data_IF_697877607508
#
_entry.id   IF_697877607508
#
_cell.length_a   1.000
_cell.length_b   1.000
_cell.length_c   1.000
_cell.angle_alpha   90.00
_cell.angle_beta   90.00
_cell.angle_gamma   90.00
#
_symmetry.space_group_name_H-M   'P 1'
#
loop_
_entity.id
_entity.type
_entity.pdbx_description
1 polymer ?
#
# COMPACT_ATOMS: atom_id res chain seq x y z
N UNK A 1 -5.87 -18.65 50.19
CA UNK A 1 -5.80 -17.79 49.20
C UNK A 1 -4.72 -17.29 48.42
N UNK A 2 -4.14 -17.90 47.46
CA UNK A 2 -3.03 -17.95 46.65
C UNK A 2 -3.38 -17.40 45.40
N UNK A 3 -2.96 -16.34 45.58
CA UNK A 3 -2.85 -15.42 44.04
C UNK A 3 -1.94 -16.20 43.40
N UNK A 4 -2.21 -16.72 42.15
CA UNK A 4 -1.13 -17.39 40.88
C UNK A 4 -1.08 -15.60 40.28
N UNK A 5 0.27 -15.20 40.60
CA UNK A 5 0.72 -14.26 39.31
C UNK A 5 1.12 -15.37 37.84
N UNK A 6 0.31 -14.95 37.16
CA UNK A 6 0.38 -15.69 35.54
C UNK A 6 1.74 -14.98 34.80
N UNK A 7 2.90 -14.98 35.14
CA UNK A 7 4.46 -15.17 34.43
C UNK A 7 3.98 -14.87 32.68
N UNK A 8 3.77 -13.68 32.43
CA UNK A 8 3.97 -13.78 30.82
C UNK A 8 5.13 -13.63 30.48
N UNK A 9 5.21 -15.50 29.81
CA UNK A 9 6.86 -15.66 29.50
C UNK A 9 7.15 -14.75 28.25
N UNK A 10 7.57 -13.73 27.92
CA UNK A 10 8.12 -13.50 26.41
C UNK A 10 9.31 -14.75 26.23
N UNK A 11 9.18 -15.74 25.99
CA UNK A 11 9.51 -16.68 25.42
C UNK A 11 10.48 -16.01 23.85
N UNK A 12 11.46 -15.69 24.15
CA UNK A 12 12.42 -15.02 23.06
C UNK A 12 13.31 -16.36 22.78
N UNK A 13 13.10 -16.94 21.72
CA UNK A 13 13.19 -17.88 20.93
C UNK A 13 13.50 -17.67 20.00
N UNK A 14 15.25 -16.51 19.91
CA UNK A 14 15.79 -15.84 18.96
C UNK A 14 16.63 -17.17 18.52
N UNK A 15 15.84 -17.53 16.90
CA UNK A 15 15.78 -18.34 15.73
C UNK A 15 16.66 -17.47 15.09
N UNK A 16 18.35 -17.97 15.00
CA UNK A 16 19.41 -17.56 14.15
C UNK A 16 19.35 -18.16 12.76
N UNK A 17 18.93 -17.60 11.77
CA UNK A 17 18.94 -18.31 10.51
C UNK A 17 17.69 -18.05 9.24
N UNK A 18 16.24 -17.03 9.63
CA UNK A 18 15.64 -16.65 8.60
C UNK A 18 14.76 -15.34 9.69
N UNK A 19 14.81 -14.38 8.40
CA UNK A 19 13.57 -12.90 9.20
C UNK A 19 12.14 -13.87 8.78
N UNK A 20 11.87 -13.48 10.09
CA UNK A 20 10.65 -14.17 10.43
C UNK A 20 9.01 -13.31 9.79
N UNK A 21 8.54 -13.50 9.37
CA UNK A 21 7.74 -13.09 8.79
C UNK A 21 6.74 -12.56 9.93
N UNK A 22 6.49 -11.32 9.91
CA UNK A 22 5.16 -10.71 10.97
C UNK A 22 3.93 -9.49 10.32
N UNK A 23 3.03 -9.86 11.19
CA UNK A 23 1.59 -9.57 10.73
C UNK A 23 1.60 -8.13 11.78
N UNK A 24 1.57 -6.66 11.18
CA UNK A 24 1.75 -5.80 12.17
C UNK A 24 0.37 -5.02 11.88
N UNK A 25 -0.36 -4.70 12.24
CA UNK A 25 -1.65 -3.91 12.34
C UNK A 25 -1.51 -2.48 12.46
N UNK A 26 -1.89 -1.57 11.76
CA UNK A 26 -1.72 0.06 11.11
C UNK A 26 -2.92 0.68 11.90
N UNK A 27 -2.68 1.28 12.58
CA UNK A 27 -3.09 2.38 13.59
C UNK A 27 -4.12 2.80 13.08
N UNK A 28 -5.40 3.35 13.79
CA UNK A 28 -6.20 4.35 13.07
C UNK A 28 -7.49 3.22 12.24
N UNK A 29 -6.71 2.16 12.09
CA UNK A 29 -7.95 1.12 10.93
C UNK A 29 -8.09 -0.10 12.04
N UNK A 30 -9.79 -0.47 11.43
CA UNK A 30 -10.42 -1.74 12.42
C UNK A 30 -9.25 -2.74 11.70
N UNK A 31 -9.20 -3.33 10.76
CA UNK A 31 -8.78 -4.23 9.68
C UNK A 31 -7.73 -4.19 8.97
N UNK A 32 -7.26 -3.04 8.78
CA UNK A 32 -5.52 -3.08 7.97
C UNK A 32 -4.61 -3.41 8.75
N UNK A 33 -3.69 -4.09 7.53
CA UNK A 33 -2.50 -4.63 8.25
C UNK A 33 -1.15 -4.60 7.31
N UNK A 34 -0.32 -4.82 7.75
CA UNK A 34 1.09 -4.60 7.15
C UNK A 34 1.98 -6.04 7.11
N UNK A 35 2.03 -6.87 6.19
CA UNK A 35 3.24 -8.19 6.68
C UNK A 35 4.68 -7.63 6.16
N UNK A 36 5.37 -7.64 7.41
CA UNK A 36 6.74 -7.57 7.27
C UNK A 36 7.91 -8.57 7.13
N UNK A 37 9.08 -8.63 6.27
CA UNK A 37 9.66 -9.72 6.33
C UNK A 37 10.81 -9.03 7.77
N UNK A 38 11.16 -9.57 8.76
CA UNK A 38 12.36 -9.00 9.32
C UNK A 38 11.99 -7.16 9.77
N UNK A 39 13.16 -6.30 9.49
CA UNK A 39 12.54 -4.90 9.36
C UNK A 39 12.61 -4.26 8.12
N UNK A 40 12.24 -4.87 6.76
CA UNK A 40 12.10 -4.59 5.66
C UNK A 40 10.98 -3.82 5.42
N UNK A 41 10.04 -3.17 6.59
CA UNK A 41 9.05 -2.36 6.43
C UNK A 41 9.17 -1.27 7.23
N UNK A 42 8.68 0.58 6.31
CA UNK A 42 8.43 1.38 7.32
C UNK A 42 7.63 0.74 8.63
N UNK A 43 7.61 2.13 9.31
CA UNK A 43 6.71 1.97 10.74
C UNK A 43 5.15 2.15 10.48
N UNK A 44 4.81 1.42 11.04
CA UNK A 44 2.53 1.48 10.92
C UNK A 44 2.55 2.83 11.30
N UNK A 45 2.77 2.95 12.25
CA UNK A 45 2.34 4.70 12.16
C UNK A 45 2.18 5.72 10.90
N UNK A 46 3.53 5.40 10.47
CA UNK A 46 3.80 6.52 8.93
C UNK A 46 2.86 5.99 8.41
N UNK A 47 2.75 4.77 8.25
CA UNK A 47 2.14 3.82 6.91
C UNK A 47 0.63 4.44 6.70
N UNK A 48 0.09 3.93 8.39
CA UNK A 48 -1.58 4.38 8.73
C UNK A 48 -1.65 6.74 8.06
N UNK A 49 -1.00 7.24 8.60
CA UNK A 49 -0.85 8.51 8.63
C UNK A 49 -0.75 8.78 7.04
N UNK A 50 0.46 7.92 6.31
CA UNK A 50 -0.11 7.78 4.74
C UNK A 50 -1.50 7.66 4.19
N UNK A 51 -1.74 6.24 4.48
CA UNK A 51 -3.07 6.32 4.23
C UNK A 51 -4.13 7.09 4.49
N UNK A 52 -4.21 7.80 5.55
CA UNK A 52 -4.92 8.95 6.12
C UNK A 52 -4.78 10.04 5.42
N UNK A 53 -4.18 10.38 5.08
CA UNK A 53 -3.46 11.33 3.81
C UNK A 53 -3.86 11.38 2.59
N UNK A 54 -3.77 10.37 2.24
CA UNK A 54 -4.43 9.88 1.13
C UNK A 54 -5.99 9.78 0.83
N UNK A 55 -6.77 9.11 1.63
CA UNK A 55 -8.27 9.22 1.77
C UNK A 55 -8.61 10.53 1.84
N UNK A 56 -8.13 11.72 2.91
CA UNK A 56 -8.13 13.15 2.99
C UNK A 56 -7.96 13.51 1.61
N UNK A 57 -6.97 13.56 0.86
CA UNK A 57 -6.64 14.35 -0.31
C UNK A 57 -8.03 13.43 -1.78
N UNK A 58 -8.03 12.50 -1.39
CA UNK A 58 -9.03 11.83 -2.02
C UNK A 58 -10.42 11.56 -2.23
N UNK A 59 -11.14 12.11 -1.17
CA UNK A 59 -12.43 12.64 -0.57
C UNK A 59 -12.36 13.78 -1.48
N UNK A 60 -11.39 15.17 -0.82
CA UNK A 60 -11.20 16.70 -0.96
C UNK A 60 -11.73 16.84 -2.88
N UNK A 61 -10.85 15.44 -3.37
CA UNK A 61 -11.01 15.85 -4.85
C UNK A 61 -11.80 15.25 -5.81
N UNK A 62 -12.10 13.92 -5.38
CA UNK A 62 -13.21 12.97 -6.18
C UNK A 62 -14.30 12.32 -5.39
N UNK A 63 -14.09 12.91 -3.83
CA UNK A 63 -15.51 12.43 -3.65
C UNK A 63 -15.05 10.56 -2.54
N UNK A 64 -16.10 9.98 -2.10
CA UNK A 64 -16.14 8.97 -1.59
C UNK A 64 -18.38 8.96 -1.29
N UNK A 65 -18.52 8.54 -2.64
CA UNK A 65 -19.81 8.25 -2.13
C UNK A 65 -20.52 6.66 -1.49
N UNK A 66 -20.93 6.89 -0.22
CA UNK A 66 -21.12 5.74 0.61
C UNK A 66 -19.99 5.17 0.97
N UNK A 67 -19.22 6.18 1.56
CA UNK A 67 -17.56 5.67 1.98
C UNK A 67 -16.73 3.99 1.99
N UNK A 68 -17.24 4.18 0.36
CA UNK A 68 -16.42 2.38 -0.67
C UNK A 68 -15.02 2.41 -0.30
N UNK A 69 -14.67 4.04 -0.46
CA UNK A 69 -12.83 4.00 -0.48
C UNK A 69 -12.36 3.73 0.73
N UNK A 70 -12.93 5.01 1.75
CA UNK A 70 -12.83 4.33 2.89
C UNK A 70 -12.80 3.06 3.55
N UNK A 71 -14.13 2.42 3.45
CA UNK A 71 -13.92 1.05 4.03
C UNK A 71 -13.00 0.26 3.50
N UNK A 72 -12.77 0.25 1.71
CA UNK A 72 -11.44 -0.67 1.47
C UNK A 72 -10.09 -0.28 2.01
N UNK A 73 -9.76 0.73 2.43
CA UNK A 73 -9.02 1.51 3.05
C UNK A 73 -8.68 1.13 4.56
N UNK A 74 -9.69 0.45 5.25
CA UNK A 74 -9.77 0.08 6.39
C UNK A 74 -9.74 -1.50 6.71
N UNK A 75 -9.59 -2.08 5.26
CA UNK A 75 -9.44 -3.19 5.37
C UNK A 75 -8.47 -3.69 4.80
N UNK A 76 -6.81 -2.80 4.26
CA UNK A 76 -6.10 -3.32 3.18
C UNK A 76 -5.21 -3.69 3.93
N UNK A 77 -4.65 -4.33 3.07
CA UNK A 77 -3.42 -5.47 3.41
C UNK A 77 -2.22 -5.27 3.05
N UNK A 78 -0.90 -5.13 3.41
CA UNK A 78 0.23 -4.45 2.71
C UNK A 78 1.51 -5.43 2.98
N UNK A 79 1.62 -5.91 1.63
CA UNK A 79 3.30 -7.06 1.80
C UNK A 79 4.27 -5.75 1.43
N UNK A 80 5.16 -5.90 2.47
CA UNK A 80 6.40 -5.16 1.93
C UNK A 80 7.82 -6.20 1.92
N UNK A 81 7.99 -5.88 0.82
CA UNK A 81 9.34 -6.83 0.37
C UNK A 81 10.88 -6.21 0.11
N UNK A 82 11.77 -6.16 0.07
CA UNK A 82 13.02 -6.61 -0.58
C UNK A 82 13.35 -7.08 -1.93
N UNK A 83 12.50 -8.18 -2.56
CA UNK A 83 12.97 -8.61 -3.17
C UNK A 83 11.96 -7.59 -4.03
N UNK A 84 12.72 -8.05 -5.71
CA UNK A 84 12.65 -7.30 -6.83
C UNK A 84 11.72 -8.40 -7.32
N UNK A 85 10.21 -8.18 -7.25
CA UNK A 85 9.09 -8.82 -8.38
C UNK A 85 9.39 -7.83 -10.02
N UNK A 86 9.48 -9.11 -11.44
CA UNK A 86 9.61 -8.76 -12.72
C UNK A 86 8.63 -9.07 -13.17
N UNK A 87 7.65 -8.32 -13.54
CA UNK A 87 6.71 -8.49 -14.40
C UNK A 87 7.08 -9.77 -15.50
N UNK A 88 6.38 -10.96 -15.45
CA UNK A 88 6.19 -11.98 -16.29
C UNK A 88 5.32 -11.85 -17.44
N UNK A 89 4.19 -11.14 -17.10
CA UNK A 89 3.23 -10.60 -17.80
C UNK A 89 3.71 -9.01 -18.53
N UNK A 90 2.94 -9.13 -19.44
CA UNK A 90 2.32 -7.62 -19.94
C UNK A 90 2.23 -6.22 -18.66
N UNK A 91 3.10 -5.65 -18.61
CA UNK A 91 2.60 -4.13 -17.62
C UNK A 91 1.85 -3.41 -18.25
N UNK A 92 1.46 -1.93 -17.92
CA UNK A 92 1.32 -1.11 -18.79
C UNK A 92 2.39 0.77 -18.12
N UNK A 93 2.97 1.68 -18.83
CA UNK A 93 3.31 2.44 -18.28
C UNK A 93 1.96 4.36 -17.98
N UNK A 94 2.33 4.50 -17.85
CA UNK A 94 1.14 6.06 -17.66
C UNK A 94 0.53 6.25 -18.90
N UNK A 95 1.31 5.79 -19.95
CA UNK A 95 0.42 6.73 -21.55
C UNK A 95 -0.12 5.11 -21.77
N UNK A 96 -0.54 4.02 -20.67
CA UNK A 96 -1.07 2.94 -21.45
C UNK A 96 -0.21 2.22 -22.39
N UNK A 97 1.22 2.19 -22.71
CA UNK A 97 1.96 1.47 -23.74
C UNK A 97 2.28 0.38 -22.67
N UNK A 98 2.35 -0.60 -23.51
CA UNK A 98 3.03 -2.42 -23.14
C UNK A 98 4.17 -2.09 -22.55
N UNK A 99 4.86 -2.76 -21.47
CA UNK A 99 6.27 -2.39 -20.62
C UNK A 99 6.02 -4.42 -20.30
N UNK A 100 7.26 -4.70 -21.70
CA UNK A 100 7.26 -6.52 -21.91
C UNK A 100 8.70 -6.21 -20.63
N UNK A 101 8.56 -7.35 -19.77
CA UNK A 101 9.32 -7.29 -18.50
C UNK A 101 9.72 -6.41 -18.09
N UNK A 102 9.59 -5.83 -16.76
CA UNK A 102 10.12 -4.91 -16.09
C UNK A 102 10.31 -4.86 -14.65
N UNK A 103 11.25 -4.76 -13.76
CA UNK A 103 11.18 -4.41 -12.05
C UNK A 103 10.00 -3.29 -11.18
N UNK A 104 9.06 -3.73 -10.60
CA UNK A 104 7.95 -2.85 -10.44
C UNK A 104 8.22 -2.48 -8.92
N UNK A 105 7.95 -1.62 -8.82
CA UNK A 105 7.97 -0.91 -6.95
C UNK A 105 6.74 -1.24 -6.27
N UNK A 106 5.65 -1.54 -7.22
CA UNK A 106 4.30 -1.93 -6.43
C UNK A 106 3.58 -2.86 -6.85
N UNK A 107 2.29 -3.17 -6.36
CA UNK A 107 1.30 -4.51 -7.10
C UNK A 107 0.28 -3.62 -6.50
N UNK A 108 -0.94 -3.69 -6.54
CA UNK A 108 -2.69 -3.93 -6.44
C UNK A 108 -3.01 -4.96 -7.06
N UNK A 109 -2.60 -5.98 -5.91
CA UNK A 109 -2.78 -7.94 -6.46
C UNK A 109 -4.40 -7.83 -6.52
N UNK A 110 -5.44 -7.17 -5.56
CA UNK A 110 -6.55 -6.99 -4.90
C UNK A 110 -7.42 -5.81 -4.92
N UNK A 111 -8.69 -5.39 -4.59
CA UNK A 111 -8.58 -4.50 -3.70
C UNK A 111 -8.68 -4.04 -2.42
N UNK A 112 -7.65 -4.80 -1.65
CA UNK A 112 -7.46 -5.08 -0.54
C UNK A 112 -6.12 -5.33 -0.20
N UNK A 113 -5.72 -5.77 -1.29
CA UNK A 113 -3.92 -6.44 -1.26
C UNK A 113 -2.74 -5.51 -2.23
N UNK A 114 -1.93 -4.86 -1.31
CA UNK A 114 -1.09 -4.39 -2.03
C UNK A 114 0.63 -5.12 -1.78
N UNK A 115 1.02 -5.62 -2.32
CA UNK A 115 2.34 -5.55 -2.68
C UNK A 115 3.28 -4.42 -2.64
N UNK A 116 4.29 -4.14 -1.75
CA UNK A 116 5.09 -3.06 -2.37
C UNK A 116 6.70 -3.40 -2.21
N UNK A 117 7.28 -2.95 -3.07
CA UNK A 117 9.22 -3.06 -2.80
C UNK A 117 9.47 -1.83 -1.78
N UNK A 118 10.43 -2.57 -0.56
CA UNK A 118 10.83 -1.45 0.33
C UNK A 118 12.02 -1.02 -0.57
N UNK A 119 11.97 0.24 -0.15
CA UNK A 119 13.79 1.02 0.03
C UNK A 119 14.47 0.80 1.26
N UNK A 120 15.68 1.16 0.79
CA UNK A 120 16.75 1.01 1.58
C UNK A 120 16.57 2.13 3.07
N UNK A 121 15.33 3.51 3.04
CA UNK A 121 15.63 4.44 3.83
C UNK A 121 14.04 3.85 4.53
N UNK A 122 13.45 2.86 4.18
CA UNK A 122 11.84 2.30 4.89
C UNK A 122 11.08 3.77 4.79
N UNK A 123 11.09 4.88 3.69
CA UNK A 123 10.61 6.01 3.35
C UNK A 123 9.40 5.40 2.91
N UNK A 124 8.15 6.16 3.18
CA UNK A 124 6.54 5.93 2.44
C UNK A 124 6.92 6.58 1.10
N UNK A 125 6.80 8.02 0.99
CA UNK A 125 7.03 8.86 -0.15
C UNK A 125 8.15 8.19 -1.00
N UNK A 126 9.00 7.30 -0.57
CA UNK A 126 9.96 6.94 -1.95
C UNK A 126 9.67 5.09 -2.27
N UNK A 127 8.02 4.75 -1.66
CA UNK A 127 7.45 3.80 -2.23
C UNK A 127 6.48 4.04 -2.99
N UNK A 128 5.63 3.09 -3.58
CA UNK A 128 4.66 3.29 -4.71
C UNK A 128 3.56 2.84 -4.21
N UNK A 129 3.19 3.24 -2.69
CA UNK A 129 1.89 3.28 -1.95
C UNK A 129 0.96 4.16 -2.39
N UNK A 130 1.30 5.49 -2.51
CA UNK A 130 0.35 6.30 -3.08
C UNK A 130 0.05 6.19 -4.57
N UNK A 131 0.78 5.71 -5.50
CA UNK A 131 0.53 4.91 -6.49
C UNK A 131 -0.49 3.94 -6.20
N UNK A 132 -0.46 2.66 -5.96
CA UNK A 132 -1.25 1.52 -5.41
C UNK A 132 -2.91 1.81 -4.63
N UNK A 133 -2.74 2.57 -3.97
CA UNK A 133 -3.46 3.24 -3.61
C UNK A 133 -4.89 3.60 -4.35
N UNK A 134 -4.39 4.33 -5.03
CA UNK A 134 -5.25 5.02 -6.65
C UNK A 134 -5.78 3.63 -7.28
N UNK A 135 -5.09 2.49 -7.37
CA UNK A 135 -5.66 1.29 -7.96
C UNK A 135 -6.71 0.83 -7.32
N UNK A 136 -6.74 0.70 -5.71
CA UNK A 136 -7.74 0.22 -4.76
C UNK A 136 -8.70 1.63 -4.65
N UNK A 137 -8.51 2.79 -4.76
CA UNK A 137 -9.84 3.34 -5.03
C UNK A 137 -10.91 3.43 -6.33
N UNK A 138 -10.02 2.91 -7.31
CA UNK A 138 -10.74 2.88 -8.74
C UNK A 138 -11.21 1.52 -8.87
N UNK A 139 -10.68 0.42 -7.87
CA UNK A 139 -11.47 -0.62 -7.58
C UNK A 139 -12.84 -0.32 -6.79
N UNK A 140 -12.27 0.26 -6.18
CA UNK A 140 -13.53 0.62 -4.95
C UNK A 140 -14.98 1.01 -6.11
N UNK A 141 -14.46 1.78 -6.99
CA UNK A 141 -15.50 2.50 -8.27
C UNK A 141 -16.02 2.09 -9.13
N UNK A 142 -16.03 0.52 -9.00
CA UNK A 142 -16.08 -0.62 -10.23
C UNK A 142 -15.26 -0.26 -11.23
N UNK A 143 -14.20 0.08 -11.33
CA UNK A 143 -13.39 0.26 -12.61
C UNK A 143 -12.78 -1.26 -12.23
N UNK A 144 -12.59 -2.15 -13.26
CA UNK A 144 -12.14 -3.34 -13.93
C UNK A 144 -10.82 -3.35 -13.38
N UNK A 145 -10.10 -4.51 -13.11
CA UNK A 145 -8.60 -4.57 -12.79
C UNK A 145 -7.58 -3.38 -12.42
N UNK A 146 -9.04 -2.37 -11.53
CA UNK A 146 -8.18 -1.32 -11.08
C UNK A 146 -7.49 0.01 -12.07
N UNK A 147 -7.74 -0.39 -13.02
CA UNK A 147 -7.56 0.66 -14.25
C UNK A 147 -5.86 -0.24 -14.68
N UNK A 148 -5.33 -1.11 -15.38
CA UNK A 148 -3.62 -2.16 -14.84
C UNK A 148 -3.06 -0.56 -16.42
N UNK A 149 -3.70 0.17 -17.14
CA UNK A 149 -2.63 0.99 -18.40
C UNK A 149 -2.97 2.30 -18.02
N UNK A 150 -3.92 2.95 -17.07
CA UNK A 150 -3.49 4.50 -16.79
C UNK A 150 -4.45 5.03 -17.09
N UNK A 151 -3.55 5.82 -18.01
CA UNK A 151 -3.89 7.24 -19.61
C UNK A 151 -3.87 6.83 -20.12
N UNK A 152 -4.09 5.02 -20.81
CA UNK A 152 -4.19 4.55 -22.01
C UNK A 152 -6.22 4.41 -22.29
N UNK A 153 -6.21 3.78 -23.15
CA UNK A 153 -7.41 3.82 -23.64
C UNK A 153 -8.68 2.31 -23.58
N UNK A 154 -7.35 1.27 -23.02
CA UNK A 154 -7.99 -0.21 -22.71
C UNK A 154 -8.90 0.00 -21.30
N UNK A 155 -8.56 0.90 -20.46
CA UNK A 155 -9.44 1.09 -19.07
C UNK A 155 -9.31 2.19 -19.17
N UNK A 156 -10.22 2.62 -19.09
CA UNK A 156 -10.81 4.28 -19.01
C UNK A 156 -10.99 5.28 -18.07
N UNK A 157 -10.95 4.71 -16.82
CA UNK A 157 -11.33 5.01 -15.04
C UNK A 157 -10.11 5.80 -14.79
N UNK A 158 -8.69 5.44 -15.19
CA UNK A 158 -7.77 6.40 -14.57
C UNK A 158 -7.52 7.28 -15.89
N UNK A 159 -8.22 8.37 -15.28
CA UNK A 159 -7.78 10.10 -16.22
C UNK A 159 -5.98 10.85 -15.41
N UNK A 160 -5.99 11.44 -16.63
CA UNK A 160 -4.72 12.49 -15.80
C UNK A 160 -4.93 12.77 -14.74
N UNK A 161 -6.18 13.11 -14.32
CA UNK A 161 -5.95 13.76 -12.79
C UNK A 161 -5.67 12.44 -12.24
N UNK A 162 -5.88 11.41 -11.96
CA UNK A 162 -5.57 10.62 -11.19
C UNK A 162 -3.64 10.85 -10.83
N UNK A 163 -3.17 11.31 -12.05
CA UNK A 163 -1.73 11.34 -12.38
C UNK A 163 -0.92 12.47 -11.35
N UNK A 164 -1.88 13.59 -11.54
CA UNK A 164 -1.89 14.75 -10.94
C UNK A 164 -1.95 14.80 -9.41
N UNK A 165 -2.82 14.18 -8.93
CA UNK A 165 -2.79 13.82 -7.64
C UNK A 165 -2.01 12.82 -6.91
N UNK A 166 -1.64 11.84 -7.62
CA UNK A 166 -0.02 11.18 -6.96
C UNK A 166 0.97 12.10 -7.09
N UNK A 167 1.44 13.03 -8.01
CA UNK A 167 2.11 13.63 -8.37
C UNK A 167 1.83 14.97 -7.02
N UNK A 168 0.91 15.70 -6.15
CA UNK A 168 0.37 16.28 -4.81
C UNK A 168 1.03 15.26 -3.91
N UNK A 169 0.14 14.57 -3.86
CA UNK A 169 0.21 13.47 -2.77
C UNK A 169 1.93 13.12 -2.26
N UNK A 170 2.44 12.83 -3.56
CA UNK A 170 3.96 12.37 -3.43
C UNK A 170 4.67 13.50 -2.15
N UNK A 171 4.66 14.57 -3.03
CA UNK A 171 5.05 16.18 -2.25
C UNK A 171 4.85 16.02 -0.88
N UNK A 172 3.30 15.77 -0.57
CA UNK A 172 2.68 15.89 0.99
C UNK A 172 3.77 15.02 1.75
N UNK A 173 3.27 13.55 1.47
CA UNK A 173 4.29 12.48 2.06
C UNK A 173 5.72 13.17 2.71
N UNK A 174 6.17 13.78 1.36
CA UNK A 174 7.73 14.10 1.25
C UNK A 174 7.79 15.20 2.39
N UNK A 175 6.97 16.52 2.58
CA UNK A 175 6.90 17.50 3.24
C UNK A 175 6.67 16.52 4.80
N UNK A 176 5.76 16.29 4.68
CA UNK A 176 5.63 15.12 6.36
C UNK A 176 7.03 14.31 6.74
N UNK A 177 7.93 13.99 5.71
CA UNK A 177 8.88 12.71 6.43
C UNK A 177 8.56 11.25 6.44
N UNK A 178 7.52 11.30 5.53
CA UNK A 178 6.77 9.60 5.96
C UNK A 178 7.77 8.93 4.96
#
# INVERSE_FOLDING_TARGET
>A
MIKLLATLCVILLCSCGSAQQQMVNLPHSSYAWQIKIGDEAPDAERVSQAIIIFYRQWYHTFGDRQNKIKNNLDEIMIEWSSKKKVLTNIGHNIKGEKINRGVVKGMALTPTYLWLRTNQYKRVFASSLDHELVHVALWSQGCRAGDPDHEGDKYVCWKKQHTKFIQHLNKLLFKFDL
#
